data_IF_654743461148
#
_entry.id   IF_654743461148
#
_cell.length_a   1.000
_cell.length_b   1.000
_cell.length_c   1.000
_cell.angle_alpha   90.00
_cell.angle_beta   90.00
_cell.angle_gamma   90.00
#
_symmetry.space_group_name_H-M   'P 1'
#
loop_
_entity.id
_entity.type
_entity.pdbx_description
1 polymer ?
#
# COMPACT_ATOMS: atom_id res chain seq x y z
N UNK A 1 -11.65 -12.67 -3.91
CA UNK A 1 -11.74 -11.14 -4.08
C UNK A 1 -11.90 -11.41 -2.25
N UNK A 2 -10.70 -10.34 -1.73
CA UNK A 2 -11.15 -9.65 -0.05
C UNK A 2 -12.30 -8.16 -0.58
N UNK A 3 -12.37 -8.13 0.91
CA UNK A 3 -13.38 -7.01 0.97
C UNK A 3 -12.21 -5.60 1.00
N UNK A 4 -12.65 -4.55 1.65
CA UNK A 4 -11.85 -3.63 1.35
C UNK A 4 -11.56 -3.17 2.98
N UNK A 5 -12.52 -3.58 3.72
CA UNK A 5 -12.00 -4.01 5.06
C UNK A 5 -10.80 -4.41 5.55
N UNK A 6 -11.01 -5.74 4.97
CA UNK A 6 -10.13 -6.71 5.00
C UNK A 6 -8.69 -5.77 4.28
N UNK A 7 -8.71 -5.50 3.32
CA UNK A 7 -7.14 -4.79 2.71
C UNK A 7 -6.71 -3.30 3.70
N UNK A 8 -7.87 -2.78 4.31
CA UNK A 8 -7.18 -2.02 5.49
C UNK A 8 -6.91 -2.43 6.81
N UNK A 9 -7.59 -3.81 7.37
CA UNK A 9 -6.78 -4.35 8.17
C UNK A 9 -5.23 -4.85 7.77
N UNK A 10 -5.41 -5.36 6.96
CA UNK A 10 -4.20 -5.73 6.54
C UNK A 10 -2.83 -5.22 6.54
N UNK A 11 -3.39 -3.83 5.61
CA UNK A 11 -2.79 -2.38 5.79
C UNK A 11 -2.20 -2.05 6.75
N UNK A 12 -2.98 -1.67 7.61
CA UNK A 12 -3.02 -1.49 9.32
C UNK A 12 -1.85 -2.14 10.20
N UNK A 13 -1.83 -3.65 9.85
CA UNK A 13 -0.74 -4.63 10.25
C UNK A 13 0.29 -4.54 9.88
N UNK A 14 0.16 -4.26 8.54
CA UNK A 14 1.70 -4.35 7.52
C UNK A 14 2.49 -3.65 8.06
N UNK A 15 2.18 -1.74 8.34
CA UNK A 15 2.54 -1.01 8.57
C UNK A 15 3.88 -1.09 10.40
N UNK A 16 2.13 -1.94 10.90
CA UNK A 16 2.93 -2.22 12.10
C UNK A 16 3.98 -2.96 12.49
N UNK A 17 4.10 -4.00 11.26
CA UNK A 17 4.74 -5.07 11.40
C UNK A 17 6.36 -4.41 10.82
N UNK A 18 6.04 -3.84 10.20
CA UNK A 18 7.25 -2.88 9.46
C UNK A 18 7.62 -1.73 10.40
N UNK A 19 6.87 -1.55 11.25
CA UNK A 19 7.12 -0.01 12.37
C UNK A 19 7.44 0.80 11.58
N UNK A 20 6.61 1.10 10.56
CA UNK A 20 6.84 2.41 10.02
C UNK A 20 5.91 3.64 10.86
N UNK A 21 6.04 4.80 11.08
CA UNK A 21 5.75 5.94 11.24
C UNK A 21 4.63 6.37 10.35
N UNK A 22 3.57 7.12 10.56
CA UNK A 22 2.64 7.66 9.84
C UNK A 22 2.07 8.67 10.68
N UNK A 23 1.37 9.31 10.05
CA UNK A 23 0.54 10.71 11.25
C UNK A 23 -1.00 10.20 10.58
N UNK A 24 -1.30 10.01 9.51
CA UNK A 24 -2.86 9.17 9.15
C UNK A 24 -2.68 8.11 8.27
N UNK A 25 -3.90 7.96 7.88
CA UNK A 25 -4.11 6.22 7.28
C UNK A 25 -5.78 6.78 6.66
N UNK A 26 -5.49 6.97 5.07
CA UNK A 26 -7.20 7.11 4.84
C UNK A 26 -8.20 5.79 5.13
N UNK A 27 -8.87 5.67 5.95
CA UNK A 27 -10.15 4.86 6.07
C UNK A 27 -10.81 4.63 5.06
N UNK A 28 -11.42 5.46 4.68
CA UNK A 28 -12.64 5.94 4.02
C UNK A 28 -12.23 5.60 2.17
N UNK A 29 -11.31 6.41 1.88
CA UNK A 29 -10.68 6.22 0.72
C UNK A 29 -10.12 5.15 0.12
N UNK A 30 -10.58 3.86 0.14
CA UNK A 30 -9.92 2.61 -0.77
C UNK A 30 -10.17 2.53 -2.04
N UNK A 31 -9.06 2.18 -2.54
CA UNK A 31 -9.31 2.26 -4.45
C UNK A 31 -9.03 0.95 -4.74
N UNK A 32 -9.76 0.30 -5.60
CA UNK A 32 -9.90 -0.72 -6.52
C UNK A 32 -9.44 -0.59 -7.61
N UNK A 33 -8.44 -0.96 -7.97
CA UNK A 33 -8.56 -1.29 -9.68
C UNK A 33 -8.10 -2.64 -10.22
N UNK A 34 -8.86 -2.58 -11.65
CA UNK A 34 -9.27 -3.44 -11.99
C UNK A 34 -7.58 -3.95 -12.88
N UNK A 35 -6.95 -4.68 -12.98
CA UNK A 35 -6.16 -4.97 -14.31
C UNK A 35 -5.28 -4.42 -14.34
N UNK A 36 -4.40 -4.21 -13.21
CA UNK A 36 -3.25 -3.03 -12.98
C UNK A 36 -2.22 -4.17 -13.17
N UNK A 37 -0.91 -3.20 -13.94
CA UNK A 37 0.44 -3.76 -14.01
C UNK A 37 0.98 -3.44 -12.94
N UNK A 38 2.11 -4.75 -12.33
CA UNK A 38 2.65 -4.46 -11.48
C UNK A 38 3.74 -4.34 -11.55
N UNK A 39 4.90 -3.46 -11.07
CA UNK A 39 5.78 -3.15 -11.65
C UNK A 39 6.97 -2.76 -10.74
N UNK A 40 6.81 -4.19 -9.62
CA UNK A 40 7.71 -4.41 -8.42
C UNK A 40 7.33 -5.73 -7.99
N UNK A 41 8.11 -6.25 -7.00
CA UNK A 41 8.32 -7.00 -6.33
C UNK A 41 7.96 -8.85 -6.83
N UNK A 42 7.35 -9.46 -6.39
CA UNK A 42 7.03 -10.87 -6.74
C UNK A 42 6.25 -11.25 -7.96
N UNK A 43 5.32 -9.99 -7.73
CA UNK A 43 4.08 -10.14 -8.91
C UNK A 43 4.71 -9.24 -9.81
N UNK A 44 5.89 -8.63 -10.43
CA UNK A 44 6.64 -8.27 -11.00
C UNK A 44 5.88 -8.23 -12.44
N UNK A 45 5.74 -7.78 -13.83
CA UNK A 45 5.51 -7.79 -15.30
C UNK A 45 3.70 -8.76 -15.33
N UNK A 46 3.27 -8.74 -14.38
CA UNK A 46 1.91 -9.13 -14.18
C UNK A 46 0.88 -8.23 -14.05
N UNK A 47 -0.67 -8.48 -14.33
CA UNK A 47 -1.30 -7.33 -14.20
C UNK A 47 -2.38 -8.26 -12.86
N UNK A 48 -2.76 -7.45 -11.99
CA UNK A 48 -3.47 -7.68 -10.93
C UNK A 48 -4.99 -6.89 -10.38
N UNK A 49 -5.87 -7.23 -10.26
CA UNK A 49 -7.24 -6.62 -9.27
C UNK A 49 -6.39 -6.08 -7.62
N UNK A 50 -6.24 -4.76 -7.85
CA UNK A 50 -5.67 -4.57 -6.10
C UNK A 50 -6.33 -3.52 -5.90
N UNK A 51 -6.12 -3.34 -4.69
CA UNK A 51 -6.67 -2.05 -3.17
C UNK A 51 -5.43 -1.56 -3.27
N UNK A 52 -5.44 -0.18 -3.33
CA UNK A 52 -4.75 0.85 -2.98
C UNK A 52 -5.14 1.54 -1.82
N UNK A 53 -4.75 2.01 -0.75
CA UNK A 53 -4.75 2.39 0.91
C UNK A 53 -3.32 3.66 0.70
N UNK A 54 -3.91 4.69 1.02
CA UNK A 54 -3.00 5.98 1.16
C UNK A 54 -2.81 5.87 2.89
N UNK A 55 -1.84 5.86 3.25
CA UNK A 55 -1.28 6.87 4.66
C UNK A 55 0.05 7.92 4.35
N UNK A 56 -0.37 8.73 4.96
CA UNK A 56 0.40 9.58 4.97
C UNK A 56 1.87 9.70 6.16
N UNK A 57 2.79 10.45 5.73
CA UNK A 57 4.05 10.74 6.69
C UNK A 57 4.40 11.96 6.89
N UNK A 58 4.42 12.47 8.33
CA UNK A 58 4.37 13.63 8.47
C UNK A 58 5.74 14.35 7.68
N UNK A 59 5.76 15.54 6.79
CA UNK A 59 6.79 16.40 6.42
C UNK A 59 7.36 17.61 6.48
N UNK A 60 7.93 18.04 5.98
CA UNK A 60 8.39 19.04 6.36
C UNK A 60 7.62 20.30 6.95
N UNK A 61 6.92 20.64 5.39
CA UNK A 61 5.50 21.57 5.47
C UNK A 61 4.31 20.78 5.48
N UNK A 62 3.57 19.79 4.65
CA UNK A 62 2.95 19.18 4.63
C UNK A 62 3.19 17.67 4.85
N UNK A 63 2.43 17.30 4.81
CA UNK A 63 2.02 15.81 5.24
C UNK A 63 2.38 14.66 3.57
N UNK A 64 3.30 14.09 3.73
CA UNK A 64 3.95 13.34 2.03
C UNK A 64 2.74 11.55 2.28
N UNK A 65 1.91 11.87 0.82
CA UNK A 65 1.40 10.23 1.00
C UNK A 65 2.19 9.25 0.23
N UNK A 66 1.51 8.04 0.69
CA UNK A 66 2.25 6.85 0.48
C UNK A 66 1.06 6.12 0.04
N UNK A 67 1.03 4.86 -0.71
CA UNK A 67 0.07 4.54 -1.45
C UNK A 67 0.60 2.53 -1.32
N UNK A 68 -0.20 2.03 -0.03
CA UNK A 68 0.00 0.54 -0.02
C UNK A 68 -0.96 -0.24 -1.49
N UNK A 69 0.04 -1.13 -1.62
CA UNK A 69 -0.94 -2.18 -3.01
C UNK A 69 -1.41 -3.30 -2.59
N UNK A 70 -2.40 -3.39 -2.50
CA UNK A 70 -2.85 -4.84 -1.85
C UNK A 70 -3.44 -5.99 -3.25
N UNK A 71 -3.07 -7.28 -2.79
CA UNK A 71 -3.75 -7.94 -4.37
C UNK A 71 -5.20 -8.12 -3.46
N UNK A 72 -6.03 -7.76 -4.76
CA UNK A 72 -7.50 -7.79 -4.23
C UNK A 72 -8.15 -9.29 -4.17
N UNK A 73 -6.87 -10.40 -5.03
CA UNK A 73 -7.42 -11.57 -4.95
C UNK A 73 -7.89 -12.38 -3.07
N UNK A 74 -6.43 -12.32 -2.91
CA UNK A 74 -5.25 -12.84 -1.99
C UNK A 74 -5.67 -12.12 -0.43
N UNK A 75 -5.22 -10.87 -0.29
CA UNK A 75 -4.89 -9.74 -0.08
C UNK A 75 -3.45 -9.36 0.65
N UNK A 76 -2.47 -9.82 0.11
CA UNK A 76 -0.81 -9.96 0.25
C UNK A 76 -0.53 -8.64 -0.59
N UNK A 77 -0.23 -8.37 0.39
CA UNK A 77 0.66 -6.53 0.89
C UNK A 77 1.99 -6.95 -0.47
N UNK A 78 1.83 -6.21 -1.67
CA UNK A 78 2.38 -6.06 -2.71
C UNK A 78 3.76 -5.47 -3.08
N UNK A 79 3.64 -4.22 -2.12
CA UNK A 79 4.56 -2.94 -2.25
C UNK A 79 4.11 -1.52 -1.58
N UNK A 80 4.78 -0.57 -0.74
CA UNK A 80 4.36 0.39 -0.90
C UNK A 80 5.04 1.72 -1.97
N UNK A 81 4.21 2.39 -2.57
CA UNK A 81 4.57 3.49 -3.69
C UNK A 81 5.07 4.69 -3.04
N UNK A 82 6.29 5.56 -2.77
CA UNK A 82 7.18 6.56 -1.91
C UNK A 82 6.94 7.54 -3.54
N UNK A 83 7.40 8.90 -3.11
CA UNK A 83 7.58 10.37 -4.14
C UNK A 83 8.82 9.42 -4.66
N UNK A 84 10.26 8.42 -3.41
CA UNK A 84 11.18 8.67 -4.01
C UNK A 84 11.13 6.67 -4.65
N UNK A 85 10.44 5.86 -4.89
CA UNK A 85 10.57 4.93 -5.26
C UNK A 85 9.61 3.89 -4.40
N UNK A 86 9.94 2.59 -3.68
CA UNK A 86 9.07 1.49 -3.29
C UNK A 86 9.84 1.54 -1.88
N UNK A 87 9.14 1.64 -0.70
CA UNK A 87 9.29 1.96 0.74
C UNK A 87 10.21 0.66 0.56
N UNK A 88 9.85 -0.48 0.42
CA UNK A 88 10.64 -1.58 0.55
C UNK A 88 11.68 -1.73 0.14
N UNK A 89 12.40 -1.16 -0.71
CA UNK A 89 14.09 -0.68 -1.04
C UNK A 89 15.01 -0.04 -0.03
N UNK A 90 14.35 0.51 1.17
CA UNK A 90 14.85 0.99 1.48
C UNK A 90 14.77 0.26 3.55
N UNK A 91 14.15 -0.99 3.06
CA UNK A 91 14.33 -1.46 4.82
C UNK A 91 14.72 -3.00 4.42
N UNK A 92 15.98 -2.78 5.80
CA UNK A 92 16.55 -3.84 5.71
C UNK A 92 15.48 -5.29 6.65
#
# INVERSE_FOLDING_TARGET
MITKEQALENVKNYIKEKNRKYSYINEEKIWFKENEYINYGKYEEKNRNVYVINYDIEGYTEDIPYFVYVDAETGEILFTITQHGYAEDWED
#
